data_IF_972345599377
#
_entry.id   IF_972345599377
#
_cell.length_a   1.000
_cell.length_b   1.000
_cell.length_c   1.000
_cell.angle_alpha   90.00
_cell.angle_beta   90.00
_cell.angle_gamma   90.00
#
_symmetry.space_group_name_H-M   'P 1'
#
loop_
_entity.id
_entity.type
_entity.pdbx_description
1 polymer ?
#
# COMPACT_ATOMS: atom_id res chain seq x y z
N UNK A 1 5.02 -38.39 77.34
CA UNK A 1 4.67 -38.20 76.03
C UNK A 1 5.91 -37.24 75.38
N UNK A 2 5.99 -37.51 74.34
CA UNK A 2 7.05 -37.17 72.94
C UNK A 2 7.14 -36.07 73.09
N UNK A 3 8.67 -35.62 72.75
CA UNK A 3 8.97 -34.45 72.58
C UNK A 3 9.04 -34.29 71.29
N UNK A 4 8.81 -33.57 70.32
CA UNK A 4 8.46 -32.74 68.83
C UNK A 4 9.58 -32.10 68.39
N UNK A 5 11.03 -32.41 67.73
CA UNK A 5 11.81 -31.61 67.60
C UNK A 5 11.60 -30.79 66.06
N UNK A 6 11.29 -29.59 66.19
CA UNK A 6 10.71 -29.26 64.68
C UNK A 6 12.06 -28.80 64.04
N UNK A 7 11.85 -29.25 63.18
CA UNK A 7 12.89 -29.13 61.85
C UNK A 7 12.74 -27.98 61.58
N UNK A 8 13.77 -27.03 61.73
CA UNK A 8 13.82 -25.33 61.02
C UNK A 8 14.25 -25.68 59.79
N UNK A 9 13.47 -26.12 58.54
CA UNK A 9 14.03 -25.90 56.98
C UNK A 9 13.43 -24.40 57.22
N UNK A 10 14.72 -23.65 56.82
CA UNK A 10 15.48 -22.65 56.19
C UNK A 10 15.42 -23.20 54.68
N UNK A 11 14.42 -22.43 53.97
CA UNK A 11 14.34 -22.72 52.62
C UNK A 11 14.95 -21.46 51.80
N UNK A 12 16.39 -21.24 52.08
CA UNK A 12 16.10 -20.07 50.91
C UNK A 12 15.67 -20.19 49.59
N UNK A 13 14.52 -19.81 48.95
CA UNK A 13 14.00 -19.39 47.81
C UNK A 13 15.41 -18.60 47.08
N UNK A 14 16.13 -19.45 46.53
CA UNK A 14 16.99 -18.39 45.22
C UNK A 14 15.69 -18.20 44.36
N UNK A 15 15.14 -16.80 44.73
CA UNK A 15 15.16 -16.73 42.81
C UNK A 15 16.18 -16.67 41.87
N UNK A 16 16.50 -17.45 41.37
CA UNK A 16 17.07 -17.33 39.94
C UNK A 16 16.19 -16.91 39.33
N UNK A 17 16.80 -16.01 39.25
CA UNK A 17 15.67 -14.78 37.97
C UNK A 17 16.53 -15.41 36.77
N UNK A 18 15.57 -15.95 36.31
CA UNK A 18 15.13 -16.49 34.62
C UNK A 18 14.92 -14.73 34.19
N UNK A 19 15.64 -13.89 34.43
CA UNK A 19 15.37 -12.98 32.83
C UNK A 19 14.93 -13.07 31.31
N UNK A 20 13.37 -13.93 31.90
CA UNK A 20 12.95 -14.56 30.60
C UNK A 20 13.12 -13.56 29.77
N UNK A 21 14.08 -14.30 28.52
CA UNK A 21 13.78 -13.14 26.82
C UNK A 21 12.56 -12.59 26.35
N UNK A 22 12.35 -11.42 26.53
CA UNK A 22 11.06 -10.77 26.38
C UNK A 22 10.92 -11.12 25.13
N UNK A 23 9.90 -11.31 24.85
CA UNK A 23 9.82 -11.90 23.43
C UNK A 23 9.22 -10.80 22.15
N UNK A 24 9.07 -10.99 20.86
CA UNK A 24 9.12 -10.15 19.70
C UNK A 24 7.09 -9.87 19.99
N UNK A 25 6.89 -8.72 19.78
CA UNK A 25 5.48 -8.47 19.25
C UNK A 25 4.64 -9.17 18.07
N UNK A 26 3.66 -9.97 18.02
CA UNK A 26 2.89 -10.71 16.99
C UNK A 26 1.89 -9.55 16.10
N UNK A 27 2.49 -8.60 15.66
CA UNK A 27 1.67 -7.35 15.60
C UNK A 27 0.84 -7.75 14.33
N UNK A 28 -0.95 -7.16 14.12
CA UNK A 28 -1.94 -7.06 13.59
C UNK A 28 -1.63 -5.73 12.75
N UNK A 29 -1.68 -5.27 11.52
CA UNK A 29 -1.70 -3.90 10.83
C UNK A 29 -2.39 -3.70 10.04
N UNK A 30 -3.59 -2.92 9.92
CA UNK A 30 -4.84 -2.51 9.20
C UNK A 30 -4.90 -1.09 8.63
N UNK A 31 -5.03 -0.93 7.41
CA UNK A 31 -5.85 0.66 7.12
C UNK A 31 -6.66 0.74 8.06
N UNK A 32 -6.42 2.54 8.47
CA UNK A 32 -7.96 3.07 8.87
C UNK A 32 -8.15 4.67 8.37
N UNK A 33 -9.00 5.09 8.50
CA UNK A 33 -8.93 6.51 7.98
C UNK A 33 -9.30 6.63 6.26
N UNK A 34 -9.89 5.88 5.87
CA UNK A 34 -10.07 5.28 4.62
C UNK A 34 -9.02 5.66 3.92
N UNK A 35 -7.60 4.84 4.32
CA UNK A 35 -6.47 4.42 3.89
C UNK A 35 -5.23 5.41 4.43
N UNK A 36 -6.02 6.48 4.85
CA UNK A 36 -5.04 7.61 5.35
C UNK A 36 -3.77 7.27 6.79
N UNK A 37 -4.39 6.22 7.66
CA UNK A 37 -4.01 5.77 8.68
C UNK A 37 -3.09 4.17 8.85
N UNK A 38 -2.66 3.95 9.33
CA UNK A 38 -2.52 2.36 9.78
C UNK A 38 -2.35 2.63 11.28
N UNK A 39 -3.16 1.57 11.76
CA UNK A 39 -3.64 1.11 12.76
C UNK A 39 -2.81 -0.59 13.17
N UNK A 40 -2.01 -0.46 14.55
CA UNK A 40 -1.18 -1.67 14.42
C UNK A 40 -1.12 -1.90 16.02
N UNK A 41 -1.94 -3.34 16.22
CA UNK A 41 -2.21 -3.83 17.46
C UNK A 41 -1.53 -5.52 17.52
N UNK A 42 -1.42 -5.54 19.11
CA UNK A 42 -0.68 -6.75 19.12
C UNK A 42 -1.14 -7.14 20.49
N UNK A 43 -0.61 -8.62 20.85
CA UNK A 43 -0.90 -9.08 22.17
C UNK A 43 0.12 -8.46 22.98
N UNK A 44 -0.11 -8.63 24.28
CA UNK A 44 0.99 -8.27 25.37
C UNK A 44 2.39 -8.99 25.49
N UNK A 45 3.58 -8.77 25.48
CA UNK A 45 4.57 -9.75 25.93
C UNK A 45 5.05 -9.98 27.02
N UNK A 46 4.60 -11.15 27.42
CA UNK A 46 5.26 -11.38 28.90
C UNK A 46 6.77 -10.45 29.12
N UNK A 47 6.83 -10.20 30.36
CA UNK A 47 8.25 -9.12 30.64
C UNK A 47 8.37 -7.84 30.33
N UNK A 48 7.37 -7.14 29.20
CA UNK A 48 7.55 -5.76 28.34
C UNK A 48 6.96 -5.01 29.42
N UNK A 49 7.13 -3.82 29.82
CA UNK A 49 6.45 -2.85 30.56
C UNK A 49 5.95 -1.90 29.37
N UNK A 50 6.89 -1.65 28.11
CA UNK A 50 6.44 -0.62 27.50
C UNK A 50 6.97 -1.26 25.90
N UNK A 51 6.19 -0.91 24.52
CA UNK A 51 6.56 -0.76 23.61
C UNK A 51 7.16 0.74 22.90
N UNK A 52 8.27 0.12 22.11
CA UNK A 52 8.87 1.34 21.27
C UNK A 52 8.21 1.02 19.13
N UNK A 53 7.87 2.29 18.66
CA UNK A 53 7.32 2.00 17.58
C UNK A 53 7.93 3.14 17.02
N UNK A 54 8.98 2.33 15.94
CA UNK A 54 9.94 3.11 15.00
C UNK A 54 9.22 3.25 13.46
N UNK A 55 9.39 4.51 12.68
CA UNK A 55 9.25 4.31 11.29
C UNK A 55 10.36 4.90 10.57
N UNK A 56 11.10 4.12 9.80
CA UNK A 56 12.09 4.28 8.84
C UNK A 56 13.53 4.29 9.75
N UNK A 57 12.87 3.52 11.11
CA UNK A 57 14.33 3.23 11.71
C UNK A 57 14.34 4.73 12.95
N UNK A 58 13.73 5.38 12.36
CA UNK A 58 13.68 6.60 13.73
C UNK A 58 12.36 6.59 14.59
N UNK A 59 12.53 6.58 15.84
CA UNK A 59 11.41 5.94 17.06
C UNK A 59 10.53 7.00 16.97
N UNK A 60 9.40 6.92 17.12
CA UNK A 60 7.84 7.94 16.42
C UNK A 60 7.57 8.18 17.99
N UNK A 61 7.10 6.79 18.87
CA UNK A 61 6.98 6.45 20.22
C UNK A 61 7.53 5.68 21.32
N UNK A 62 7.10 5.81 22.46
CA UNK A 62 6.94 4.77 23.44
C UNK A 62 5.98 4.83 24.51
N UNK A 63 5.21 3.58 24.51
CA UNK A 63 4.15 3.86 25.06
C UNK A 63 3.80 2.24 25.69
N UNK A 64 2.71 2.74 26.94
CA UNK A 64 2.33 1.46 27.60
C UNK A 64 1.17 0.48 27.03
N UNK A 65 0.48 0.69 25.96
CA UNK A 65 -0.71 -0.20 25.36
C UNK A 65 0.06 -0.89 24.40
N UNK A 66 -0.99 -1.88 24.15
CA UNK A 66 -0.72 -2.91 23.22
C UNK A 66 -1.20 -2.57 21.52
N UNK A 67 -1.59 -1.07 21.04
CA UNK A 67 -2.54 -0.26 20.15
C UNK A 67 -2.27 0.69 20.18
N UNK A 68 -1.22 1.08 18.60
CA UNK A 68 -0.87 2.69 18.03
C UNK A 68 -1.40 2.91 16.72
N UNK A 69 -1.68 4.17 16.73
CA UNK A 69 -2.42 4.38 15.10
C UNK A 69 -1.21 5.28 15.13
N UNK A 70 -0.72 5.53 13.44
CA UNK A 70 0.22 5.92 12.67
C UNK A 70 -0.52 6.87 11.71
N UNK A 71 -0.75 8.03 11.93
CA UNK A 71 -0.98 9.01 11.31
C UNK A 71 -0.59 9.25 9.66
N UNK A 72 -1.19 9.08 8.79
CA UNK A 72 -0.25 9.87 7.13
C UNK A 72 0.22 11.04 7.42
N UNK A 73 -0.77 11.72 7.94
CA UNK A 73 -0.86 13.26 8.08
C UNK A 73 0.70 13.70 8.91
N UNK A 74 1.54 12.44 9.90
CA UNK A 74 2.59 12.87 10.81
C UNK A 74 3.34 12.38 9.83
N UNK A 75 3.40 11.20 9.38
CA UNK A 75 4.54 10.91 7.85
C UNK A 75 3.94 9.46 7.56
N UNK A 76 4.65 9.27 6.66
CA UNK A 76 4.31 8.40 5.35
C UNK A 76 5.75 7.39 5.81
N UNK A 77 5.89 6.09 5.87
CA UNK A 77 6.93 5.29 6.37
C UNK A 77 7.13 3.91 5.17
N UNK A 78 8.12 3.47 4.92
CA UNK A 78 8.37 2.89 3.84
C UNK A 78 8.86 1.32 4.88
N UNK A 79 9.11 1.68 6.44
CA UNK A 79 9.48 0.64 7.06
C UNK A 79 8.79 0.78 8.37
N UNK A 80 8.12 0.14 9.04
CA UNK A 80 7.09 0.23 10.46
C UNK A 80 7.79 -0.87 11.50
N UNK A 81 7.93 -0.52 12.57
CA UNK A 81 8.33 -1.43 13.74
C UNK A 81 7.97 -1.06 14.76
N UNK A 82 7.72 -2.55 16.11
CA UNK A 82 6.89 -2.38 17.28
C UNK A 82 8.32 -3.00 17.71
N UNK A 83 8.76 -2.71 18.77
CA UNK A 83 9.68 -3.68 19.85
C UNK A 83 9.19 -3.61 21.33
N UNK A 84 9.03 -4.83 21.40
CA UNK A 84 9.11 -4.49 23.27
C UNK A 84 10.31 -4.60 23.83
N UNK A 85 10.30 -3.39 24.88
CA UNK A 85 11.38 -3.32 25.42
C UNK A 85 12.15 -4.11 25.99
N UNK A 86 12.91 -4.28 26.18
CA UNK A 86 13.96 -5.29 26.25
C UNK A 86 14.16 -6.61 25.86
N UNK A 87 13.13 -6.86 24.54
CA UNK A 87 12.64 -7.70 24.26
C UNK A 87 13.10 -7.83 22.21
N UNK A 88 12.45 -8.73 21.49
CA UNK A 88 12.47 -8.82 20.00
C UNK A 88 11.62 -7.44 19.52
N UNK A 89 12.38 -7.35 18.28
CA UNK A 89 11.24 -6.54 17.40
C UNK A 89 10.42 -6.86 16.47
N UNK A 90 9.34 -6.31 16.07
CA UNK A 90 8.82 -6.89 14.31
C UNK A 90 8.61 -5.91 13.74
N UNK A 91 9.08 -6.65 12.33
CA UNK A 91 9.08 -5.30 11.38
C UNK A 91 8.11 -5.59 10.68
N UNK A 92 7.44 -4.64 9.61
CA UNK A 92 6.69 -4.39 8.65
C UNK A 92 7.69 -3.52 7.52
N UNK A 93 7.74 -4.02 6.44
CA UNK A 93 8.42 -3.58 5.17
C UNK A 93 7.12 -3.06 3.77
N UNK A 94 6.81 -2.24 4.27
CA UNK A 94 5.91 -1.15 3.78
C UNK A 94 5.65 -0.73 2.26
N UNK A 95 7.15 -1.01 1.31
CA UNK A 95 7.40 -0.22 0.32
C UNK A 95 6.18 -0.80 -0.53
N UNK A 96 6.03 -0.14 -1.67
CA UNK A 96 5.06 -0.46 -2.33
C UNK A 96 5.08 -1.76 -3.88
N UNK A 97 4.41 -2.49 -4.40
CA UNK A 97 4.89 -2.77 -5.84
C UNK A 97 5.17 -2.15 -6.65
N UNK A 98 6.71 -2.15 -7.52
CA UNK A 98 6.92 -1.04 -8.64
C UNK A 98 6.91 -1.50 -9.45
N UNK A 99 6.64 -1.40 -11.30
CA UNK A 99 6.68 -1.62 -12.44
C UNK A 99 7.03 -0.83 -12.95
N UNK A 100 8.77 -1.14 -13.57
CA UNK A 100 8.77 0.05 -15.11
C UNK A 100 7.81 -0.96 -16.17
N UNK A 101 7.38 -0.31 -17.02
CA UNK A 101 5.87 -0.76 -18.30
C UNK A 101 7.36 -0.46 -19.22
N UNK A 102 8.06 0.58 -19.12
CA UNK A 102 8.89 0.87 -20.81
C UNK A 102 7.80 1.97 -21.43
N UNK A 103 8.14 2.08 -22.30
CA UNK A 103 7.21 3.38 -23.09
C UNK A 103 6.24 2.23 -23.47
N UNK A 104 4.95 3.27 -23.50
CA UNK A 104 3.55 2.91 -23.77
C UNK A 104 2.94 4.09 -25.15
N UNK A 105 2.16 4.08 -25.58
CA UNK A 105 1.81 4.96 -26.64
C UNK A 105 0.17 5.15 -26.44
N UNK A 106 -0.22 5.86 -26.96
CA UNK A 106 -1.69 6.37 -27.37
C UNK A 106 -2.15 5.86 -28.29
N UNK A 107 -3.77 5.56 -27.53
CA UNK A 107 -4.69 4.40 -28.45
C UNK A 107 -5.22 4.55 -29.82
N UNK A 108 -4.43 5.35 -30.21
CA UNK A 108 -4.78 6.19 -31.42
C UNK A 108 -2.87 6.09 -32.77
N UNK A 109 -1.81 5.30 -31.76
CA UNK A 109 -0.74 4.43 -32.49
C UNK A 109 -1.22 4.07 -33.66
N UNK A 110 -1.01 3.51 -35.00
CA UNK A 110 -1.40 2.83 -36.08
C UNK A 110 -0.27 1.60 -35.85
N UNK A 111 0.88 1.30 -35.16
CA UNK A 111 1.35 0.38 -35.42
C UNK A 111 0.59 -0.65 -34.11
N UNK A 112 -0.16 -1.82 -34.75
CA UNK A 112 -0.37 -3.14 -33.70
C UNK A 112 0.52 -3.32 -32.59
N UNK A 113 2.17 -3.21 -32.90
CA UNK A 113 2.98 -3.39 -32.26
C UNK A 113 3.09 -2.61 -30.88
N UNK A 114 2.32 -1.68 -30.80
CA UNK A 114 2.67 -0.55 -29.74
C UNK A 114 1.44 -0.73 -28.58
N UNK A 115 2.33 -0.96 -27.75
CA UNK A 115 1.10 -0.89 -26.44
C UNK A 115 0.29 0.22 -25.75
N UNK A 116 -1.26 0.37 -25.73
CA UNK A 116 -1.55 1.22 -24.99
C UNK A 116 -2.74 1.54 -23.64
N UNK A 117 -2.69 0.29 -23.48
CA UNK A 117 -3.50 -0.12 -21.98
C UNK A 117 -2.45 -0.52 -21.05
N UNK A 118 -2.65 -0.32 -19.76
CA UNK A 118 -1.94 -0.46 -18.79
C UNK A 118 -2.90 -1.59 -17.77
N UNK A 119 -2.57 -2.89 -17.83
CA UNK A 119 -3.24 -3.64 -16.74
C UNK A 119 -2.23 -3.94 -15.46
N UNK A 120 -3.23 -4.13 -14.50
CA UNK A 120 -2.88 -4.24 -13.16
C UNK A 120 -3.85 -5.45 -12.79
N UNK A 121 -3.22 -6.48 -12.03
CA UNK A 121 -3.68 -7.82 -11.68
C UNK A 121 -3.17 -7.57 -9.90
N UNK A 122 -4.35 -7.95 -9.23
CA UNK A 122 -4.47 -8.04 -7.89
C UNK A 122 -4.45 -9.74 -7.26
N UNK A 123 -4.29 -10.12 -6.22
CA UNK A 123 -4.50 -11.06 -5.80
C UNK A 123 -3.45 -11.56 -4.90
N UNK A 124 -2.45 -12.57 -5.09
CA UNK A 124 -1.39 -13.22 -3.97
C UNK A 124 -0.10 -12.42 -4.16
N UNK A 125 -0.15 -11.75 -5.25
CA UNK A 125 0.98 -10.62 -6.01
C UNK A 125 0.45 -10.06 -6.87
N UNK A 126 1.14 -8.43 -6.43
CA UNK A 126 0.28 -7.50 -7.50
C UNK A 126 1.28 -7.71 -8.84
N UNK A 127 0.57 -7.67 -10.17
CA UNK A 127 1.57 -7.69 -11.59
C UNK A 127 1.12 -6.41 -12.37
N UNK A 128 1.86 -5.74 -12.86
CA UNK A 128 1.64 -5.11 -14.14
C UNK A 128 2.23 -5.30 -15.24
N UNK A 129 1.42 -4.56 -16.48
CA UNK A 129 2.22 -5.25 -17.75
C UNK A 129 1.08 -4.24 -19.10
N UNK A 130 1.97 -3.88 -20.06
CA UNK A 130 0.86 -3.32 -21.02
C UNK A 130 0.31 -4.43 -22.22
N UNK A 131 -0.77 -3.45 -22.99
CA UNK A 131 -0.77 -4.68 -23.95
C UNK A 131 -2.08 -3.74 -24.70
N UNK A 132 -2.45 -4.12 -25.98
CA UNK A 132 -2.81 -3.75 -27.11
C UNK A 132 -4.43 -3.72 -26.68
N UNK A 133 -5.38 -3.40 -27.47
CA UNK A 133 -6.51 -3.09 -27.32
C UNK A 133 -7.32 -4.64 -26.95
N UNK A 134 -6.67 -5.04 -28.38
CA UNK A 134 -7.36 -6.74 -29.01
C UNK A 134 -6.85 -8.05 -27.32
N UNK A 135 -5.95 -7.44 -26.76
CA UNK A 135 -5.43 -8.32 -25.38
C UNK A 135 -6.54 -7.23 -23.88
N UNK A 136 -7.72 -6.86 -24.16
CA UNK A 136 -8.03 -6.27 -23.31
C UNK A 136 -9.07 -7.46 -22.64
N UNK A 137 -9.28 -7.29 -21.62
CA UNK A 137 -10.17 -8.60 -21.29
C UNK A 137 -10.98 -8.30 -20.34
N UNK A 138 -11.89 -8.03 -20.36
CA UNK A 138 -13.19 -7.16 -19.22
C UNK A 138 -13.56 -8.15 -18.51
N UNK A 139 -13.30 -9.87 -18.67
CA UNK A 139 -14.20 -10.58 -17.64
C UNK A 139 -13.19 -11.17 -16.66
N UNK A 140 -11.93 -10.81 -16.41
CA UNK A 140 -10.91 -11.27 -15.88
C UNK A 140 -11.25 -10.19 -13.92
N UNK A 141 -11.42 -11.48 -13.15
CA UNK A 141 -11.24 -10.97 -11.67
C UNK A 141 -10.11 -10.18 -11.50
N UNK A 142 -9.94 -9.18 -10.33
CA UNK A 142 -9.30 -8.21 -9.63
C UNK A 142 -8.02 -7.98 -10.87
N UNK A 143 -8.68 -7.46 -11.91
CA UNK A 143 -7.64 -7.26 -13.12
C UNK A 143 -8.34 -5.75 -13.08
N UNK A 144 -7.58 -4.19 -13.44
CA UNK A 144 -7.76 -3.03 -13.83
C UNK A 144 -7.17 -3.10 -14.99
N UNK A 145 -7.51 -2.20 -15.77
CA UNK A 145 -7.38 -2.11 -16.80
C UNK A 145 -7.70 -0.59 -17.04
N UNK A 146 -6.81 0.36 -17.65
CA UNK A 146 -7.25 1.73 -18.05
C UNK A 146 -5.69 1.94 -19.48
N UNK A 147 -6.01 3.00 -20.13
CA UNK A 147 -5.96 3.41 -21.31
C UNK A 147 -4.90 4.44 -21.25
N UNK A 148 -3.67 4.96 -21.87
CA UNK A 148 -3.03 6.18 -22.16
C UNK A 148 -3.41 6.67 -23.69
N UNK A 149 -4.42 7.58 -23.57
CA UNK A 149 -5.29 8.21 -24.12
C UNK A 149 -4.76 9.83 -25.03
N UNK A 150 -4.63 9.60 -26.53
CA UNK A 150 -5.12 10.95 -26.60
C UNK A 150 -5.96 11.50 -27.01
N UNK A 151 -6.83 12.40 -26.26
CA UNK A 151 -8.09 13.30 -26.71
C UNK A 151 -7.75 14.65 -27.64
N UNK A 152 -7.93 14.50 -29.16
CA UNK A 152 -7.17 15.10 -29.56
C UNK A 152 -6.10 16.45 -29.44
N UNK A 153 -5.22 15.81 -28.68
CA UNK A 153 -3.78 16.29 -28.30
C UNK A 153 -4.12 16.43 -26.92
N UNK A 154 -4.81 16.66 -25.98
CA UNK A 154 -4.93 16.38 -24.26
C UNK A 154 -4.56 15.05 -24.16
N UNK A 155 -3.23 14.84 -23.78
CA UNK A 155 -2.84 13.58 -23.12
C UNK A 155 -4.28 13.07 -21.70
N UNK A 156 -4.34 11.92 -21.25
CA UNK A 156 -5.07 11.44 -20.53
C UNK A 156 -5.10 10.01 -20.20
N UNK A 157 -5.07 9.88 -18.69
CA UNK A 157 -5.73 8.55 -18.22
C UNK A 157 -7.00 7.90 -18.10
N UNK A 158 -7.53 7.25 -18.64
CA UNK A 158 -8.63 6.72 -18.70
C UNK A 158 -8.96 5.19 -18.19
N UNK A 159 -9.92 5.55 -17.32
CA UNK A 159 -10.38 3.50 -16.94
C UNK A 159 -11.48 3.39 -18.08
N UNK A 160 -10.73 1.64 -18.32
CA UNK A 160 -11.76 1.01 -19.39
C UNK A 160 -13.54 1.25 -19.55
N UNK A 161 -14.19 1.61 -18.40
CA UNK A 161 -15.18 2.48 -18.09
C UNK A 161 -15.81 3.55 -19.18
N UNK A 162 -15.03 4.07 -19.31
CA UNK A 162 -14.81 5.40 -20.37
C UNK A 162 -14.61 5.39 -21.65
N UNK A 163 -14.17 4.07 -22.04
CA UNK A 163 -13.74 3.63 -23.26
C UNK A 163 -15.06 3.31 -24.18
N UNK A 164 -14.67 2.41 -25.33
CA UNK A 164 -15.21 1.82 -25.99
C UNK A 164 -15.49 0.59 -25.73
N UNK A 165 -14.99 -0.14 -25.07
CA UNK A 165 -14.64 -1.55 -24.57
C UNK A 165 -15.72 -1.69 -23.79
N UNK A 166 -16.25 -0.72 -22.88
CA UNK A 166 -16.82 -1.04 -21.96
C UNK A 166 -16.42 -1.33 -20.32
N UNK A 167 -17.28 -2.04 -19.43
CA UNK A 167 -17.07 -1.98 -18.17
C UNK A 167 -15.90 -3.52 -17.78
N UNK A 168 -14.78 -2.97 -16.80
CA UNK A 168 -13.89 -4.29 -16.15
C UNK A 168 -14.62 -4.55 -15.50
N UNK A 169 -13.58 -5.39 -14.60
CA UNK A 169 -14.39 -5.63 -12.87
C UNK A 169 -13.12 -5.08 -11.93
N UNK A 170 -12.46 -4.30 -11.75
CA UNK A 170 -12.05 -3.29 -11.38
C UNK A 170 -12.61 -2.44 -11.84
N UNK A 171 -12.59 -0.67 -11.12
CA UNK A 171 -12.37 0.51 -11.53
C UNK A 171 -10.84 1.19 -11.10
N UNK A 172 -10.28 1.94 -12.39
CA UNK A 172 -9.25 2.77 -12.04
C UNK A 172 -9.89 4.07 -11.43
N UNK A 173 -9.34 5.01 -10.72
CA UNK A 173 -9.97 6.25 -10.85
C UNK A 173 -8.39 6.64 -10.53
N UNK A 174 -7.92 8.35 -10.59
CA UNK A 174 -7.00 8.72 -10.86
C UNK A 174 -7.49 10.07 -9.82
N UNK A 175 -6.37 10.80 -9.35
CA UNK A 175 -6.39 12.20 -8.67
C UNK A 175 -4.58 12.69 -8.87
N UNK A 176 -4.70 13.99 -8.87
CA UNK A 176 -3.32 14.62 -8.83
C UNK A 176 -2.82 14.51 -7.62
N UNK A 177 -1.23 14.46 -7.92
CA UNK A 177 -0.47 14.05 -7.34
C UNK A 177 -0.22 15.09 -6.15
N UNK A 178 -0.66 15.83 -5.37
CA UNK A 178 -0.97 16.91 -4.80
C UNK A 178 0.27 16.63 -3.19
N UNK A 179 0.45 15.12 -2.59
CA UNK A 179 0.89 15.25 -1.38
C UNK A 179 2.20 13.80 -1.94
N UNK A 180 3.37 13.97 -1.32
CA UNK A 180 4.47 13.17 -1.63
C UNK A 180 4.31 11.92 -2.09
N UNK A 181 3.61 11.25 -0.70
CA UNK A 181 3.52 9.49 -0.81
C UNK A 181 2.11 9.23 0.41
N UNK A 182 1.15 10.31 0.14
CA UNK A 182 -0.11 9.70 1.22
C UNK A 182 -1.35 9.92 -0.03
N UNK A 183 -2.09 9.24 -0.64
CA UNK A 183 -3.11 8.77 -1.78
C UNK A 183 -3.96 10.05 -0.95
N UNK A 184 -4.95 10.29 -1.56
CA UNK A 184 -6.47 11.26 -1.04
C UNK A 184 -7.27 10.02 -0.41
N UNK A 185 -7.86 10.58 0.19
CA UNK A 185 -8.38 9.54 1.14
C UNK A 185 -10.58 9.78 1.07
N UNK A 186 -10.31 10.44 -0.07
CA UNK A 186 -11.90 10.95 -0.14
C UNK A 186 -12.19 10.44 -1.98
N UNK A 187 -13.16 9.89 -1.84
CA UNK A 187 -13.69 9.88 -3.13
C UNK A 187 -13.69 10.58 -4.03
N UNK A 188 -14.45 12.00 -3.61
CA UNK A 188 -14.57 12.97 -4.28
C UNK A 188 -12.95 13.09 -5.37
N UNK A 189 -11.61 13.60 -4.73
CA UNK A 189 -10.38 13.76 -5.24
C UNK A 189 -10.60 12.89 -6.23
N UNK A 190 -11.38 11.55 -6.63
CA UNK A 190 -11.06 10.83 -7.81
C UNK A 190 -11.42 10.70 -8.92
N UNK A 191 -10.96 11.05 -10.49
CA UNK A 191 -12.28 10.90 -11.54
C UNK A 191 -11.79 9.59 -12.50
N UNK A 192 -12.61 8.84 -13.04
CA UNK A 192 -12.69 7.79 -14.27
C UNK A 192 -11.69 8.56 -15.07
N UNK A 193 -11.49 9.46 -15.59
CA UNK A 193 -10.59 10.24 -16.77
C UNK A 193 -9.67 10.98 -16.03
N UNK A 194 -8.55 10.94 -16.29
CA UNK A 194 -7.43 12.49 -15.76
C UNK A 194 -6.46 12.88 -16.85
N UNK A 195 -6.79 14.38 -17.15
CA UNK A 195 -5.42 15.23 -17.94
C UNK A 195 -4.36 15.18 -17.43
N UNK A 196 -3.16 14.60 -18.30
CA UNK A 196 -1.60 14.25 -17.85
C UNK A 196 -1.07 15.03 -18.72
N UNK A 197 0.36 15.13 -18.06
CA UNK A 197 1.63 15.65 -18.74
C UNK A 197 2.32 14.50 -18.75
N UNK A 198 3.70 14.86 -19.44
CA UNK A 198 4.88 14.00 -19.29
C UNK A 198 5.89 15.08 -17.92
N UNK A 199 6.94 13.65 -17.48
CA UNK A 199 7.02 14.33 -16.36
C UNK A 199 6.35 14.35 -14.98
N UNK A 200 5.48 13.82 -14.73
CA UNK A 200 4.68 13.91 -13.74
C UNK A 200 4.16 12.66 -13.03
N UNK A 201 3.90 12.28 -12.01
CA UNK A 201 2.79 11.78 -11.07
C UNK A 201 1.30 11.60 -10.87
N UNK A 202 0.62 10.57 -10.44
CA UNK A 202 -0.71 10.84 -10.17
C UNK A 202 -1.23 9.87 -9.49
N UNK A 203 -2.01 9.76 -8.34
CA UNK A 203 -2.59 8.95 -8.11
C UNK A 203 -3.64 7.96 -8.83
N UNK A 204 -3.40 6.88 -8.15
CA UNK A 204 -4.76 5.70 -8.71
C UNK A 204 -5.14 5.34 -6.96
N UNK A 205 -6.39 5.26 -7.57
CA UNK A 205 -7.30 4.33 -6.47
C UNK A 205 -7.97 2.55 -7.17
N UNK A 206 -8.00 1.66 -7.08
CA UNK A 206 -8.08 0.73 -7.38
C UNK A 206 -9.30 0.30 -6.64
N UNK A 207 -10.67 0.51 -7.21
CA UNK A 207 -11.96 -0.10 -6.46
C UNK A 207 -12.27 -1.73 -7.17
N UNK A 208 -12.21 -2.67 -6.29
CA UNK A 208 -12.45 -3.58 -6.81
C UNK A 208 -13.47 -4.41 -6.88
N UNK A 209 -14.07 -3.97 -5.70
CA UNK A 209 -16.00 -4.24 -5.59
C UNK A 209 -16.52 -3.76 -6.05
N UNK A 210 -16.20 -1.97 -6.91
CA UNK A 210 -16.78 -1.21 -7.38
C UNK A 210 -18.16 -0.42 -6.82
N UNK A 211 -18.26 -0.41 -4.83
CA UNK A 211 -18.99 0.12 -4.52
C UNK A 211 -18.97 1.90 -4.40
N UNK A 212 -17.75 2.29 -4.97
CA UNK A 212 -17.49 3.74 -5.06
C UNK A 212 -16.98 4.33 -3.75
N UNK A 213 -17.02 3.52 -2.92
CA UNK A 213 -15.88 3.95 -1.56
C UNK A 213 -14.97 3.58 -1.33
N UNK A 214 -13.96 4.53 -0.89
CA UNK A 214 -12.80 3.83 -0.42
C UNK A 214 -13.01 2.83 0.64
N UNK A 215 -12.33 1.65 0.71
CA UNK A 215 -12.62 1.15 1.83
C UNK A 215 -10.96 -0.71 2.16
N UNK A 216 -10.96 -0.75 2.95
CA UNK A 216 -9.75 -2.13 2.69
C UNK A 216 -10.07 -3.05 1.91
N UNK A 217 -11.17 -2.93 1.06
CA UNK A 217 -10.57 -4.24 -0.29
C UNK A 217 -10.44 -3.45 -1.65
N UNK A 218 -9.88 -2.37 -1.12
CA UNK A 218 -9.24 -1.44 -2.28
C UNK A 218 -7.30 -1.23 -2.56
N UNK A 219 -6.93 -0.65 -3.10
CA UNK A 219 -5.62 -0.41 -3.59
C UNK A 219 -5.26 0.21 -4.06
N UNK A 220 -4.51 1.68 -3.31
CA UNK A 220 -3.94 2.48 -3.84
C UNK A 220 -2.81 2.21 -4.42
N UNK A 221 -1.99 3.26 -5.27
CA UNK A 221 -1.19 3.52 -6.23
C UNK A 221 -0.86 5.06 -6.49
N UNK A 222 0.22 4.53 -7.59
CA UNK A 222 0.99 6.30 -8.20
C UNK A 222 0.82 5.37 -9.62
N UNK A 223 0.74 6.20 -10.98
CA UNK A 223 1.41 6.15 -12.30
C UNK A 223 2.57 7.13 -12.06
N UNK A 224 3.64 7.22 -12.72
CA UNK A 224 4.55 8.00 -13.29
C UNK A 224 4.72 7.81 -14.88
N UNK A 225 4.54 9.13 -15.26
CA UNK A 225 4.76 9.68 -16.63
C UNK A 225 5.63 10.03 -17.02
N UNK A 226 6.60 9.36 -17.58
CA UNK A 226 8.47 10.15 -17.88
C UNK A 226 7.91 11.25 -19.31
N UNK A 227 8.98 11.61 -19.66
CA UNK A 227 8.81 12.41 -20.88
C UNK A 227 8.28 12.29 -22.38
N UNK A 228 7.35 13.00 -22.45
CA UNK A 228 6.28 12.27 -23.49
C UNK A 228 7.00 12.88 -24.72
N UNK A 229 7.06 11.74 -26.21
CA UNK A 229 7.54 12.60 -27.36
C UNK A 229 6.27 12.34 -28.32
N UNK A 230 6.31 13.18 -29.53
CA UNK A 230 5.51 12.85 -30.37
C UNK A 230 4.62 14.17 -30.92
N UNK A 231 3.67 14.30 -31.44
CA UNK A 231 2.89 15.35 -31.98
C UNK A 231 1.14 14.54 -32.05
N UNK A 232 1.16 13.41 -31.58
CA UNK A 232 0.25 12.83 -32.28
C UNK A 232 -0.05 11.66 -33.30
N UNK A 233 0.31 10.55 -32.71
CA UNK A 233 0.53 9.93 -31.57
C UNK A 233 1.39 10.37 -30.85
N UNK A 234 1.13 9.85 -29.42
CA UNK A 234 2.33 9.91 -28.10
C UNK A 234 2.84 9.05 -27.44
N UNK A 235 4.00 9.18 -27.03
CA UNK A 235 4.61 7.99 -26.27
C UNK A 235 4.71 8.38 -24.74
N UNK A 236 5.11 7.55 -24.25
CA UNK A 236 6.32 8.15 -22.94
C UNK A 236 6.47 6.78 -22.10
N UNK A 237 7.27 6.76 -21.78
CA UNK A 237 8.07 5.90 -20.53
C UNK A 237 6.80 6.08 -19.17
N UNK A 238 6.75 4.41 -18.77
CA UNK A 238 5.21 4.72 -17.87
C UNK A 238 6.33 3.41 -16.60
N UNK A 239 5.99 4.02 -15.32
CA UNK A 239 6.10 3.18 -14.33
C UNK A 239 4.77 3.37 -13.22
N UNK A 240 4.26 2.31 -12.64
CA UNK A 240 3.74 2.12 -11.59
C UNK A 240 4.10 1.50 -10.12
N UNK A 241 3.12 2.35 -8.98
CA UNK A 241 3.27 1.36 -8.05
C UNK A 241 2.14 1.48 -7.50
N UNK A 242 1.70 0.32 -6.55
CA UNK A 242 0.80 -0.44 -6.08
C UNK A 242 1.04 -0.71 -4.40
N UNK A 243 0.27 0.22 -3.29
CA UNK A 243 0.74 -0.79 -1.91
C UNK A 243 0.09 -1.80 -2.22
N UNK A 244 0.34 -2.99 -1.73
CA UNK A 244 0.01 -3.97 -1.72
C UNK A 244 0.35 -5.39 -0.17
N UNK A 245 0.88 -4.54 0.39
CA UNK A 245 1.15 -4.68 1.81
C UNK A 245 0.58 -4.74 2.98
N UNK A 246 -0.08 -3.67 2.86
CA UNK A 246 -1.89 -3.54 4.12
C UNK A 246 -2.89 -2.93 2.58
N UNK A 247 -3.99 -4.18 2.70
CA UNK A 247 -4.96 -3.84 2.30
C UNK A 247 -5.60 -2.61 2.62
N UNK A 248 -6.52 -1.54 1.38
CA UNK A 248 -6.59 -0.30 2.04
C UNK A 248 -5.48 0.49 1.93
N UNK A 249 -4.11 0.54 2.73
CA UNK A 249 -3.44 1.27 3.10
C UNK A 249 -3.11 2.45 1.47
N UNK A 250 -3.10 3.60 1.85
CA UNK A 250 -2.77 5.03 1.27
C UNK A 250 -1.79 5.16 1.18
N UNK A 251 -0.55 4.51 1.71
CA UNK A 251 0.87 4.90 1.87
C UNK A 251 1.82 4.40 0.52
N UNK A 252 2.53 5.51 -0.21
CA UNK A 252 3.13 5.03 -1.08
C UNK A 252 4.52 5.78 -1.43
N UNK A 253 5.09 5.61 -0.43
CA UNK A 253 6.60 5.91 0.07
C UNK A 253 7.79 4.44 -0.49
N UNK A 254 8.54 5.11 -1.75
CA UNK A 254 9.63 4.25 -2.97
C UNK A 254 10.94 5.06 -2.60
#
# INVERSE_FOLDING_TARGET
MKRFSALLFVGALAFAGCHGNVGTPDVTATAVNNGADLDLSWEPVEGASTYRIYGDGNMIAEIDSTHFVLAGADGVYSMVEVEAVGGGKYSLDLMPFSKDLGVVYTHDDPDSTHHSWIKVCFGDSVDASTTNQAGVDTTLDATAYFVFYNNAGTLQFKDIHRTSIGMGKVYTRFADHTREYLAPNSTSDYMDEKDISGNSMYYTWFDLNKDGNVDNSDYFGMVEVGATSGTGPYSAPVKVYVQDKVAGLGWLKY
#
